data_IF_712609573563
#
_entry.id   IF_712609573563
#
_cell.length_a   1.000
_cell.length_b   1.000
_cell.length_c   1.000
_cell.angle_alpha   90.00
_cell.angle_beta   90.00
_cell.angle_gamma   90.00
#
_symmetry.space_group_name_H-M   'P 1'
#
loop_
_entity.id
_entity.type
_entity.pdbx_description
1 polymer ?
#
# COMPACT_ATOMS: atom_id res chain seq x y z
N UNK A 1 21.46 -24.17 51.96
CA UNK A 1 21.25 -25.13 50.87
C UNK A 1 19.69 -24.44 50.57
N UNK A 2 18.91 -24.44 51.08
CA UNK A 2 18.01 -24.37 51.04
C UNK A 2 17.01 -22.75 51.01
N UNK A 3 18.01 -21.93 51.53
CA UNK A 3 17.57 -20.18 50.98
C UNK A 3 18.17 -19.74 49.79
N UNK A 4 19.08 -20.38 49.02
CA UNK A 4 19.75 -19.87 48.20
C UNK A 4 18.72 -20.42 47.21
N UNK A 5 17.99 -21.18 47.22
CA UNK A 5 16.87 -21.62 45.99
C UNK A 5 15.57 -20.51 46.00
N UNK A 6 15.44 -20.60 47.56
CA UNK A 6 14.12 -19.36 47.68
C UNK A 6 14.27 -18.02 47.09
N UNK A 7 15.83 -17.27 46.57
CA UNK A 7 15.91 -16.32 45.99
C UNK A 7 15.75 -15.97 44.34
N UNK A 8 16.43 -17.36 44.32
CA UNK A 8 15.65 -17.73 42.81
C UNK A 8 14.81 -17.34 42.11
N UNK A 9 14.01 -18.10 42.95
CA UNK A 9 12.26 -18.58 42.54
C UNK A 9 11.83 -16.87 42.62
N UNK A 10 12.10 -15.61 43.22
CA UNK A 10 11.80 -14.85 43.38
C UNK A 10 12.05 -13.96 41.88
N UNK A 11 13.19 -14.30 42.01
CA UNK A 11 13.85 -13.34 40.13
C UNK A 11 13.35 -13.47 39.20
N UNK A 12 12.46 -15.08 39.23
CA UNK A 12 12.31 -15.65 38.26
C UNK A 12 10.61 -14.96 37.96
N UNK A 13 9.64 -14.97 38.77
CA UNK A 13 8.35 -14.43 39.27
C UNK A 13 8.28 -12.66 38.74
N UNK A 14 8.84 -11.74 38.62
CA UNK A 14 8.91 -10.53 38.59
C UNK A 14 9.10 -10.09 37.08
N UNK A 15 10.14 -11.22 36.18
CA UNK A 15 10.10 -11.46 35.15
C UNK A 15 9.12 -11.54 34.03
N UNK A 16 7.86 -12.04 34.32
CA UNK A 16 6.81 -12.19 33.91
C UNK A 16 5.76 -10.71 33.19
N UNK A 17 5.73 -9.82 34.30
CA UNK A 17 5.44 -8.65 34.27
C UNK A 17 5.74 -7.99 33.01
N UNK A 18 6.34 -8.50 32.29
CA UNK A 18 6.14 -7.42 30.51
C UNK A 18 5.39 -7.58 29.85
N UNK A 19 4.54 -6.48 30.21
CA UNK A 19 3.18 -6.18 29.71
C UNK A 19 2.77 -6.65 28.10
N UNK A 20 2.54 -7.18 27.81
CA UNK A 20 1.60 -7.39 26.17
C UNK A 20 1.69 -5.84 26.02
N UNK A 21 2.15 -5.28 25.48
CA UNK A 21 1.99 -4.08 24.79
C UNK A 21 1.05 -4.50 23.60
N UNK A 22 0.37 -4.26 23.82
CA UNK A 22 -1.05 -4.66 22.54
C UNK A 22 -0.10 -3.42 21.53
N UNK A 23 0.59 -4.19 20.70
CA UNK A 23 0.73 -3.24 19.37
C UNK A 23 -0.35 -2.78 18.80
N UNK A 24 -0.65 -1.47 18.80
CA UNK A 24 -1.39 -0.77 17.86
C UNK A 24 -1.58 -0.78 16.51
N UNK A 25 -2.52 -1.67 16.29
CA UNK A 25 -2.24 -1.92 14.92
C UNK A 25 -2.50 -0.41 13.97
N UNK A 26 -1.64 -0.22 13.66
CA UNK A 26 -1.63 1.13 13.00
C UNK A 26 -2.62 0.67 11.80
N UNK A 27 -3.54 1.74 11.28
CA UNK A 27 -4.62 1.68 10.16
C UNK A 27 -4.30 1.18 9.01
N UNK A 28 -4.02 0.41 8.49
CA UNK A 28 -3.24 0.05 6.97
C UNK A 28 -4.19 0.48 5.71
N UNK A 29 -5.51 0.43 5.94
CA UNK A 29 -6.52 0.70 5.09
C UNK A 29 -8.01 1.16 5.61
N UNK A 30 -8.31 2.25 4.40
CA UNK A 30 -10.10 2.95 5.50
C UNK A 30 -11.02 3.01 3.66
N UNK A 31 -12.16 3.15 4.18
CA UNK A 31 -13.28 3.12 3.44
C UNK A 31 -13.72 4.45 3.72
N UNK A 32 -14.48 5.26 2.70
CA UNK A 32 -15.36 6.25 2.94
C UNK A 32 -17.06 5.89 3.63
N UNK A 33 -16.67 6.81 4.91
CA UNK A 33 -18.48 6.66 5.65
C UNK A 33 -19.34 6.24 4.49
N UNK A 34 -20.35 5.48 4.96
CA UNK A 34 -21.76 5.17 4.20
C UNK A 34 -21.25 4.53 2.68
N UNK A 35 -19.79 4.43 2.19
CA UNK A 35 -20.09 4.10 0.76
C UNK A 35 -19.44 2.38 1.33
N UNK A 36 -20.61 1.54 0.37
CA UNK A 36 -19.99 0.01 0.01
C UNK A 36 -20.39 0.15 -1.68
N UNK A 37 -19.75 -1.10 -1.95
CA UNK A 37 -19.66 -1.62 -2.77
C UNK A 37 -19.81 -2.94 -3.28
N UNK A 38 -21.27 -3.52 -2.68
CA UNK A 38 -21.78 -5.31 -2.88
C UNK A 38 -21.10 -5.79 -4.28
N UNK A 39 -21.15 -6.83 -4.15
CA UNK A 39 -20.27 -7.75 -4.82
C UNK A 39 -21.91 -8.11 -6.18
N UNK A 40 -21.40 -7.67 -7.34
CA UNK A 40 -22.40 -8.10 -8.56
C UNK A 40 -23.29 -7.01 -8.79
N UNK A 41 -23.09 -5.64 -7.93
CA UNK A 41 -23.84 -4.35 -7.88
C UNK A 41 -24.18 -3.64 -9.56
N UNK A 42 -23.43 -4.14 -10.44
CA UNK A 42 -23.89 -3.64 -11.57
C UNK A 42 -23.07 -2.29 -12.13
N UNK A 43 -22.13 -2.27 -11.13
CA UNK A 43 -20.98 -1.08 -11.51
C UNK A 43 -19.67 -1.43 -11.98
N UNK A 44 -19.44 -0.73 -12.59
CA UNK A 44 -17.68 -0.85 -13.55
C UNK A 44 -16.65 0.08 -12.83
N UNK A 45 -15.40 -0.90 -12.69
CA UNK A 45 -14.39 -0.15 -12.27
C UNK A 45 -13.15 -0.19 -13.45
N UNK A 46 -13.00 0.88 -13.55
CA UNK A 46 -11.83 1.49 -14.73
C UNK A 46 -10.16 1.58 -13.94
N UNK A 47 -9.90 0.31 -14.50
CA UNK A 47 -8.29 0.37 -13.87
C UNK A 47 -6.96 0.48 -14.76
N UNK A 48 -6.61 1.74 -13.98
CA UNK A 48 -5.43 2.89 -14.88
C UNK A 48 -4.31 2.04 -14.48
N UNK A 49 -3.51 1.98 -15.39
CA UNK A 49 -2.03 1.51 -15.42
C UNK A 49 -1.11 1.60 -14.54
N UNK A 50 -0.81 0.47 -13.46
CA UNK A 50 0.04 1.00 -12.29
C UNK A 50 1.00 1.92 -12.39
N UNK A 51 0.92 2.74 -11.27
CA UNK A 51 2.74 3.35 -11.58
C UNK A 51 3.82 2.52 -10.68
N UNK A 52 4.17 1.86 -11.38
CA UNK A 52 5.90 0.85 -10.94
C UNK A 52 7.21 1.61 -10.86
N UNK A 53 7.82 1.75 -10.52
CA UNK A 53 9.28 1.98 -10.36
C UNK A 53 9.68 0.91 -9.19
N UNK A 54 11.31 0.59 -9.64
CA UNK A 54 11.79 -0.70 -8.99
C UNK A 54 13.61 0.06 -9.12
N UNK A 55 14.17 -0.24 -8.36
CA UNK A 55 15.67 0.27 -8.20
C UNK A 55 16.63 -0.24 -6.90
N UNK A 56 17.45 0.25 -7.09
CA UNK A 56 18.41 -0.16 -5.77
C UNK A 56 18.70 0.98 -5.00
N UNK A 57 18.62 0.40 -3.70
CA UNK A 57 18.88 1.13 -2.60
C UNK A 57 20.49 1.93 -2.65
N UNK A 58 21.37 2.60 -2.78
CA UNK A 58 22.52 3.14 -2.67
C UNK A 58 22.94 3.29 -1.10
N UNK A 59 24.04 2.62 -0.97
CA UNK A 59 25.11 3.01 0.30
C UNK A 59 24.80 4.52 0.80
N UNK A 60 24.58 5.31 0.43
CA UNK A 60 24.32 6.48 1.14
C UNK A 60 22.81 6.60 1.33
N UNK A 61 21.67 5.85 0.85
CA UNK A 61 20.80 5.59 1.04
C UNK A 61 19.56 6.26 -0.41
N UNK A 62 20.23 6.55 -1.35
CA UNK A 62 19.42 7.05 -2.47
C UNK A 62 19.09 6.13 -3.54
N UNK A 63 17.70 6.47 -4.02
CA UNK A 63 17.22 5.46 -5.14
C UNK A 63 17.70 5.73 -6.37
N UNK A 64 18.12 4.52 -6.94
CA UNK A 64 18.88 4.09 -8.21
C UNK A 64 17.79 3.29 -8.90
N UNK A 65 17.34 4.08 -10.30
CA UNK A 65 16.68 3.44 -11.10
C UNK A 65 16.70 2.59 -11.58
N UNK A 66 16.55 0.82 -11.95
CA UNK A 66 16.93 0.30 -12.46
C UNK A 66 15.40 -0.39 -13.94
N UNK A 67 15.70 0.02 -14.76
CA UNK A 67 14.85 -0.38 -15.93
C UNK A 67 14.33 -1.65 -16.27
N UNK A 68 15.34 -2.58 -16.13
CA UNK A 68 15.34 -3.80 -16.19
C UNK A 68 14.33 -4.45 -15.31
N UNK A 69 14.33 -4.07 -13.96
CA UNK A 69 13.75 -4.45 -12.81
C UNK A 69 11.83 -4.00 -12.86
N UNK A 70 11.79 -2.96 -13.41
CA UNK A 70 10.35 -2.03 -13.73
C UNK A 70 9.70 -2.57 -14.44
N UNK A 71 10.66 -3.06 -15.61
CA UNK A 71 9.95 -3.51 -16.90
C UNK A 71 9.60 -4.91 -16.20
N UNK A 72 10.16 -5.77 -15.79
CA UNK A 72 10.24 -7.66 -15.22
C UNK A 72 9.06 -6.91 -14.35
N UNK A 73 9.20 -5.81 -13.58
CA UNK A 73 7.70 -5.81 -12.30
C UNK A 73 5.93 -5.20 -12.87
N UNK A 74 6.41 -3.70 -14.05
CA UNK A 74 5.40 -4.08 -14.64
C UNK A 74 5.01 -5.21 -15.63
N UNK A 75 5.82 -6.44 -15.92
CA UNK A 75 5.05 -7.73 -16.55
C UNK A 75 4.47 -8.36 -15.97
N UNK A 76 4.89 -9.01 -14.81
CA UNK A 76 4.31 -9.57 -13.41
C UNK A 76 3.32 -9.15 -12.73
N UNK A 77 3.51 -7.78 -12.71
CA UNK A 77 2.25 -7.18 -11.53
C UNK A 77 0.88 -7.41 -12.99
N UNK A 78 1.38 -6.73 -13.76
CA UNK A 78 0.11 -6.74 -14.66
C UNK A 78 -0.50 -8.64 -15.15
N UNK A 79 0.35 -9.39 -15.01
CA UNK A 79 0.00 -10.36 -15.21
C UNK A 79 -0.91 -10.99 -14.01
N UNK A 80 -0.77 -10.38 -12.57
CA UNK A 80 -1.27 -11.04 -11.27
C UNK A 80 -2.54 -10.20 -11.33
N UNK A 81 -2.33 -8.98 -11.61
CA UNK A 81 -3.71 -7.62 -11.66
C UNK A 81 -4.81 -8.45 -12.95
N UNK A 82 -4.29 -8.89 -13.80
CA UNK A 82 -5.56 -9.73 -15.06
C UNK A 82 -5.68 -11.46 -14.56
N UNK A 83 -4.99 -12.06 -13.72
CA UNK A 83 -5.49 -13.10 -12.35
C UNK A 83 -6.60 -12.64 -11.35
N UNK A 84 -6.58 -11.63 -10.54
CA UNK A 84 -7.21 -11.17 -9.41
C UNK A 84 -8.27 -10.16 -10.02
N UNK A 85 -8.26 -9.62 -10.58
CA UNK A 85 -9.30 -8.47 -10.99
C UNK A 85 -10.46 -9.12 -11.00
N UNK A 86 -11.09 -10.59 -11.35
CA UNK A 86 -11.81 -11.28 -11.66
C UNK A 86 -12.42 -11.69 -9.93
N UNK A 87 -11.82 -11.25 -9.55
CA UNK A 87 -12.25 -11.29 -7.69
C UNK A 87 -12.26 -10.34 -7.30
N UNK A 88 -12.77 -9.32 -7.84
CA UNK A 88 -13.68 -7.73 -7.15
C UNK A 88 -14.57 -7.61 -7.27
N UNK A 89 -15.37 -8.87 -7.81
CA UNK A 89 -16.83 -8.85 -7.51
C UNK A 89 -17.39 -8.40 -8.40
N UNK A 90 -17.34 -7.07 -8.80
CA UNK A 90 -17.73 -6.61 -9.91
C UNK A 90 -16.92 -6.38 -11.70
N UNK A 91 -17.75 -5.46 -12.81
CA UNK A 91 -17.69 -5.12 -13.79
C UNK A 91 -15.60 -4.48 -13.88
N UNK A 92 -14.85 -5.62 -14.29
CA UNK A 92 -13.83 -4.57 -14.52
C UNK A 92 -13.34 -4.70 -15.81
N UNK A 93 -12.66 -2.97 -16.02
CA UNK A 93 -12.70 -2.42 -17.68
C UNK A 93 -10.87 -2.48 -17.55
N UNK A 94 -9.97 -2.24 -18.27
CA UNK A 94 -9.00 -1.38 -18.46
C UNK A 94 -9.33 -0.26 -19.10
N UNK A 95 -8.36 0.54 -18.38
CA UNK A 95 -8.06 1.90 -18.86
C UNK A 95 -7.24 1.98 -20.44
N UNK A 96 -8.10 2.90 -21.30
CA UNK A 96 -7.85 2.37 -22.53
C UNK A 96 -5.97 2.96 -22.93
N UNK A 97 -5.12 2.66 -23.81
CA UNK A 97 -3.89 3.61 -23.47
C UNK A 97 -4.27 4.88 -24.43
N UNK A 98 -3.30 5.53 -23.30
CA UNK A 98 -3.50 7.31 -23.51
C UNK A 98 -2.40 7.69 -24.16
N UNK A 99 -2.34 8.61 -25.24
CA UNK A 99 -1.38 9.37 -25.54
C UNK A 99 -1.79 10.98 -25.51
N UNK A 100 -0.19 11.55 -25.82
CA UNK A 100 -0.11 13.04 -25.53
C UNK A 100 -1.00 13.72 -24.23
N UNK A 101 -1.79 14.52 -24.61
CA UNK A 101 -2.00 15.33 -23.43
C UNK A 101 -2.98 14.75 -22.39
N UNK A 102 -3.36 13.40 -23.24
CA UNK A 102 -4.21 12.38 -22.03
C UNK A 102 -3.31 11.18 -21.62
N UNK A 103 -2.05 10.93 -22.21
CA UNK A 103 -1.18 10.23 -21.48
C UNK A 103 -0.71 11.22 -19.98
N UNK A 104 -0.06 12.56 -20.21
CA UNK A 104 0.35 13.35 -19.40
C UNK A 104 -0.49 13.35 -18.05
N UNK A 105 -1.87 13.64 -18.73
CA UNK A 105 -3.10 13.79 -17.76
C UNK A 105 -3.27 12.35 -16.66
N UNK A 106 -3.13 11.16 -17.24
CA UNK A 106 -2.87 9.93 -16.19
C UNK A 106 -2.13 9.89 -15.17
N UNK A 107 -0.59 10.41 -16.13
CA UNK A 107 0.23 10.08 -14.96
C UNK A 107 0.57 11.02 -13.70
N UNK A 108 -0.15 12.99 -14.20
CA UNK A 108 -0.62 13.81 -12.93
C UNK A 108 -1.13 13.11 -12.24
N UNK A 109 -2.52 12.58 -12.64
CA UNK A 109 -3.33 11.94 -11.38
C UNK A 109 -2.84 10.76 -10.89
N UNK A 110 -1.65 9.80 -11.38
CA UNK A 110 -1.46 8.87 -10.53
C UNK A 110 -0.18 9.60 -9.69
N UNK A 111 0.37 10.13 -9.97
CA UNK A 111 1.27 11.21 -8.99
C UNK A 111 0.27 11.83 -8.08
N UNK A 112 -0.58 12.58 -8.16
CA UNK A 112 -1.41 12.83 -7.15
C UNK A 112 -1.98 11.55 -6.44
N UNK A 113 -2.33 10.57 -6.96
CA UNK A 113 -2.78 9.54 -6.44
C UNK A 113 -1.72 8.93 -5.40
N UNK A 114 -0.72 9.28 -5.73
CA UNK A 114 0.35 8.97 -4.69
C UNK A 114 0.82 9.58 -3.64
N UNK A 115 0.42 11.10 -3.73
CA UNK A 115 0.60 12.33 -2.85
C UNK A 115 -0.71 12.18 -2.35
N UNK A 116 -1.11 11.88 -2.15
CA UNK A 116 -3.00 11.68 -1.42
C UNK A 116 -2.85 10.87 -0.76
N UNK A 117 -2.61 9.32 -0.90
CA UNK A 117 -1.73 8.17 -0.38
C UNK A 117 -1.13 8.50 0.83
N UNK A 118 0.02 9.20 0.67
CA UNK A 118 0.84 9.45 1.74
C UNK A 118 0.73 10.25 2.61
N UNK A 119 -0.14 12.03 1.89
CA UNK A 119 -1.27 12.41 3.16
C UNK A 119 -1.91 11.57 4.13
N UNK A 120 -2.94 10.57 3.31
CA UNK A 120 -3.43 9.48 4.15
C UNK A 120 -3.08 8.84 5.11
N UNK A 121 -2.12 8.55 5.08
CA UNK A 121 -0.65 7.44 5.70
C UNK A 121 -0.19 8.66 7.04
N UNK A 122 0.36 9.64 6.57
CA UNK A 122 0.85 10.14 7.60
C UNK A 122 -0.13 11.02 8.50
N UNK A 123 -1.44 11.53 7.80
CA UNK A 123 -2.47 12.16 8.71
C UNK A 123 -3.35 11.64 9.08
N UNK A 124 -3.88 10.57 8.67
CA UNK A 124 -5.28 9.48 9.14
C UNK A 124 -4.65 8.53 9.72
N UNK A 125 -3.49 7.68 9.22
CA UNK A 125 -3.26 6.22 9.64
C UNK A 125 -2.38 6.57 11.20
N UNK A 126 -1.14 7.27 10.53
CA UNK A 126 -0.34 7.98 11.95
C UNK A 126 -1.26 8.14 12.93
N UNK A 127 -1.38 7.48 14.22
CA UNK A 127 -2.15 8.79 14.86
C UNK A 127 -1.10 9.32 15.73
N UNK A 128 -0.44 9.70 15.63
CA UNK A 128 0.45 10.99 16.17
C UNK A 128 0.79 12.04 15.26
N UNK A 129 0.50 12.07 14.45
CA UNK A 129 0.07 13.59 13.64
C UNK A 129 -0.94 13.79 12.78
N UNK A 130 -1.98 13.05 13.73
CA UNK A 130 -3.24 13.44 12.87
C UNK A 130 -3.66 14.92 13.11
N UNK A 131 -3.68 15.33 11.97
CA UNK A 131 -4.23 17.06 11.97
C UNK A 131 -5.05 17.60 13.13
N UNK A 132 -5.07 18.71 13.84
CA UNK A 132 -5.83 19.34 14.49
C UNK A 132 -6.98 19.73 14.06
N UNK A 133 -7.15 20.13 12.99
CA UNK A 133 -8.50 20.20 11.88
C UNK A 133 -9.13 19.38 11.71
N UNK A 134 -8.45 17.97 11.33
CA UNK A 134 -9.10 16.81 11.07
C UNK A 134 -9.62 15.82 12.67
N UNK A 135 -9.29 16.45 13.84
CA UNK A 135 -9.12 15.54 15.38
C UNK A 135 -10.52 15.65 15.50
N UNK A 136 -11.52 16.23 15.23
CA UNK A 136 -12.59 15.90 15.48
C UNK A 136 -13.28 14.89 14.32
N UNK A 137 -13.23 15.21 13.42
CA UNK A 137 -13.13 13.68 12.04
C UNK A 137 -13.29 12.53 12.24
N UNK A 138 -11.41 12.64 12.26
CA UNK A 138 -10.50 11.31 12.80
C UNK A 138 -11.22 10.59 14.14
N UNK A 139 -11.80 11.38 14.76
CA UNK A 139 -12.34 10.63 16.22
C UNK A 139 -13.76 10.05 16.05
N UNK A 140 -14.12 10.51 14.74
CA UNK A 140 -15.73 10.02 14.14
C UNK A 140 -14.96 9.16 12.76
N UNK A 141 -13.80 8.94 12.53
CA UNK A 141 -13.36 7.70 11.54
C UNK A 141 -13.90 8.38 10.41
N UNK A 142 -13.71 9.76 9.68
CA UNK A 142 -14.74 10.23 9.00
C UNK A 142 -13.05 10.01 7.70
N UNK A 143 -13.23 9.70 6.55
CA UNK A 143 -12.49 9.07 5.74
C UNK A 143 -12.82 10.20 4.52
N UNK A 144 -12.38 11.42 4.22
CA UNK A 144 -12.81 12.32 3.59
C UNK A 144 -11.20 12.67 2.94
N UNK A 145 -11.20 11.87 1.66
CA UNK A 145 -9.81 12.45 0.69
C UNK A 145 -10.41 12.50 -1.22
N UNK A 146 -9.61 13.08 -1.19
CA UNK A 146 -10.08 13.33 -3.23
C UNK A 146 -8.85 13.60 -4.19
N UNK A 147 -9.06 12.55 -5.34
CA UNK A 147 -8.25 13.18 -6.46
C UNK A 147 -8.73 14.53 -6.91
N UNK A 148 -9.65 14.98 -6.59
CA UNK A 148 -10.68 15.96 -7.16
C UNK A 148 -11.65 15.81 -8.94
N UNK A 149 -12.18 16.37 -9.13
CA UNK A 149 -13.39 16.32 -9.96
C UNK A 149 -12.67 15.74 -11.52
N UNK A 150 -11.54 16.13 -11.63
CA UNK A 150 -10.36 16.52 -12.96
C UNK A 150 -10.44 14.82 -13.29
N UNK A 151 -10.30 13.45 -12.54
CA UNK A 151 -10.63 12.24 -12.65
C UNK A 151 -11.50 12.23 -13.85
N UNK A 152 -12.38 12.41 -13.92
CA UNK A 152 -13.77 12.65 -14.97
C UNK A 152 -13.40 12.59 -16.50
N UNK A 153 -12.67 13.66 -16.99
CA UNK A 153 -11.71 13.61 -17.60
C UNK A 153 -10.47 12.58 -18.43
N UNK A 154 -10.39 11.85 -17.48
CA UNK A 154 -9.42 10.70 -17.78
C UNK A 154 -9.94 9.55 -19.07
N UNK A 155 -9.02 9.08 -19.32
CA UNK A 155 -9.58 8.43 -20.44
C UNK A 155 -10.33 7.09 -20.00
N UNK A 156 -11.39 7.00 -20.60
CA UNK A 156 -12.54 5.43 -20.14
C UNK A 156 -13.30 5.84 -18.78
N UNK A 157 -12.94 7.02 -18.27
CA UNK A 157 -13.73 7.70 -17.27
C UNK A 157 -15.22 7.67 -17.32
N UNK A 158 -15.27 7.96 -18.73
CA UNK A 158 -17.01 7.97 -18.76
C UNK A 158 -17.74 6.99 -19.01
N UNK A 159 -16.88 5.58 -19.20
CA UNK A 159 -17.54 4.21 -19.37
C UNK A 159 -17.90 3.60 -17.84
N UNK A 160 -17.40 4.20 -16.89
CA UNK A 160 -17.07 3.13 -15.50
C UNK A 160 -17.67 4.22 -14.88
N UNK A 161 -18.12 3.60 -13.18
CA UNK A 161 -18.33 4.07 -12.05
C UNK A 161 -17.54 4.44 -11.03
N UNK A 162 -16.16 4.10 -11.19
CA UNK A 162 -15.90 4.13 -10.62
C UNK A 162 -13.59 4.05 -11.68
N UNK A 163 -12.85 4.22 -10.66
CA UNK A 163 -11.22 4.10 -11.23
C UNK A 163 -10.49 3.89 -10.17
N UNK A 164 -9.74 2.65 -10.31
CA UNK A 164 -9.08 1.78 -9.30
C UNK A 164 -7.20 2.10 -9.77
N UNK A 165 -6.68 2.76 -8.96
CA UNK A 165 -5.18 3.67 -9.26
C UNK A 165 -4.59 2.55 -8.40
N UNK A 166 -3.29 2.28 -9.05
CA UNK A 166 -2.34 1.49 -8.01
C UNK A 166 -0.73 1.86 -8.41
N UNK A 167 -0.37 1.93 -6.89
CA UNK A 167 1.12 2.81 -6.99
C UNK A 167 1.97 1.41 -6.57
N UNK A 168 3.77 1.65 -6.98
CA UNK A 168 4.02 0.64 -6.59
C UNK A 168 5.40 1.08 -6.83
N UNK A 169 6.56 1.28 -5.51
CA UNK A 169 7.43 1.64 -5.58
C UNK A 169 9.05 0.48 -4.33
N UNK A 170 9.81 -0.03 -5.25
CA UNK A 170 10.45 -1.12 -4.67
C UNK A 170 12.00 -0.63 -4.89
N UNK A 171 12.67 -0.60 -3.95
CA UNK A 171 13.96 -0.40 -3.77
C UNK A 171 14.83 -1.80 -2.87
N UNK A 172 15.88 -2.16 -3.64
CA UNK A 172 16.37 -3.18 -3.10
C UNK A 172 17.55 -2.90 -2.80
N UNK A 173 18.53 -3.48 -1.56
CA UNK A 173 19.86 -2.92 -1.02
C UNK A 173 21.13 -3.17 -2.32
N UNK A 174 21.82 -1.97 -2.36
CA UNK A 174 22.66 -2.73 -3.22
C UNK A 174 24.03 -3.82 -2.73
N UNK A 175 24.76 -4.65 -2.97
CA UNK A 175 25.73 -5.14 -2.69
C UNK A 175 26.64 -4.59 -1.76
N UNK A 176 26.67 -3.04 -1.70
CA UNK A 176 27.61 -2.03 -0.36
C UNK A 176 26.74 -2.02 0.41
N UNK A 177 25.88 -1.99 0.57
CA UNK A 177 24.50 -1.64 1.27
C UNK A 177 24.29 -3.06 2.47
N UNK A 178 24.20 -4.48 1.60
CA UNK A 178 23.83 -5.48 2.05
C UNK A 178 24.79 -6.11 3.31
N UNK A 179 26.59 -5.64 2.78
CA UNK A 179 27.86 -5.65 3.34
C UNK A 179 27.49 -4.04 4.32
N UNK A 180 27.06 -3.41 4.42
CA UNK A 180 26.92 -2.25 5.54
C UNK A 180 26.11 -2.61 6.81
N UNK A 181 25.09 -3.46 6.24
CA UNK A 181 23.86 -3.75 6.79
C UNK A 181 24.32 -5.33 7.66
N UNK A 182 25.47 -6.09 7.00
CA UNK A 182 26.23 -6.83 8.04
C UNK A 182 27.51 -6.58 9.02
N UNK A 183 27.94 -5.71 8.80
CA UNK A 183 29.12 -4.78 9.27
C UNK A 183 28.10 -3.93 10.38
N UNK A 184 27.28 -3.58 10.32
CA UNK A 184 26.64 -2.57 11.43
C UNK A 184 25.63 -3.36 11.70
N UNK A 185 24.90 -4.53 11.80
CA UNK A 185 24.74 -5.70 12.57
C UNK A 185 25.54 -6.28 13.78
N UNK A 186 26.91 -6.21 13.47
CA UNK A 186 27.92 -6.72 14.24
C UNK A 186 28.39 -6.08 15.28
N UNK A 187 28.09 -4.64 14.93
CA UNK A 187 28.27 -3.58 16.11
C UNK A 187 26.57 -3.37 16.45
N UNK A 188 25.37 -3.89 16.33
CA UNK A 188 24.63 -3.35 17.45
C UNK A 188 23.64 -2.75 16.54
N UNK A 189 24.10 -2.12 15.32
CA UNK A 189 22.81 -0.70 15.01
C UNK A 189 21.91 -1.42 13.65
N UNK A 190 20.64 -1.32 13.48
CA UNK A 190 20.04 -1.85 12.49
C UNK A 190 19.74 -0.53 11.30
N UNK A 191 20.05 -1.32 10.30
CA UNK A 191 19.82 -0.42 9.01
C UNK A 191 18.84 -1.05 8.47
N UNK A 192 17.66 -0.07 7.80
CA UNK A 192 16.39 -0.26 7.22
C UNK A 192 17.12 -0.91 6.04
N UNK A 193 16.83 -2.45 5.30
CA UNK A 193 16.27 -3.09 4.15
C UNK A 193 15.25 -2.14 2.97
N UNK A 194 16.02 -1.51 2.52
CA UNK A 194 14.80 -1.13 1.36
C UNK A 194 13.90 -0.01 1.82
N UNK A 195 12.91 0.34 0.88
CA UNK A 195 11.75 1.09 1.01
C UNK A 195 11.25 -0.06 -0.22
N UNK A 196 9.75 -0.52 0.38
CA UNK A 196 8.65 -1.66 -0.41
C UNK A 196 7.65 -0.47 -0.32
N UNK A 197 6.89 -0.14 -0.85
CA UNK A 197 5.85 0.65 -0.86
C UNK A 197 4.81 0.44 -1.92
N UNK A 198 3.33 0.39 -1.60
CA UNK A 198 2.39 0.00 -2.38
C UNK A 198 1.35 0.62 -2.02
N UNK A 199 0.41 0.88 -2.98
CA UNK A 199 -1.09 1.61 -2.27
C UNK A 199 -2.29 1.42 -3.58
N UNK A 200 -3.33 0.90 -3.37
CA UNK A 200 -4.42 0.83 -3.96
C UNK A 200 -5.12 1.58 -3.39
N UNK A 201 -6.14 2.46 -4.22
CA UNK A 201 -7.22 3.29 -4.55
C UNK A 201 -8.35 3.01 -5.31
N UNK A 202 -9.87 3.09 -4.80
CA UNK A 202 -11.24 3.09 -5.27
C UNK A 202 -11.18 4.70 -5.30
N UNK A 203 -11.89 5.37 -6.57
CA UNK A 203 -11.75 6.73 -7.05
C UNK A 203 -13.20 7.13 -7.18
N UNK A 204 -14.27 7.40 -6.82
CA UNK A 204 -15.47 7.83 -7.35
C UNK A 204 -14.95 9.03 -8.93
N UNK A 205 -15.44 8.44 -9.91
CA UNK A 205 -14.85 8.99 -11.24
C UNK A 205 -15.54 10.33 -11.54
N UNK A 206 -16.64 10.82 -11.47
CA UNK A 206 -17.65 11.64 -10.87
C UNK A 206 -16.88 12.83 -10.50
N UNK A 207 -16.65 12.55 -9.15
CA UNK A 207 -16.64 13.39 -7.55
C UNK A 207 -15.03 13.31 -7.16
N UNK A 208 -14.71 12.39 -7.97
CA UNK A 208 -12.81 12.41 -7.71
C UNK A 208 -12.75 11.75 -5.96
N UNK A 209 -13.43 11.39 -5.28
CA UNK A 209 -13.93 10.99 -3.92
C UNK A 209 -12.50 9.69 -3.84
N UNK A 210 -12.00 9.08 -2.74
CA UNK A 210 -11.49 8.71 -2.75
C UNK A 210 -12.02 7.78 -1.64
N UNK A 211 -12.55 6.27 -2.14
CA UNK A 211 -14.31 5.88 -1.51
C UNK A 211 -13.26 4.47 -0.80
N UNK A 212 -12.08 4.27 -1.06
CA UNK A 212 -11.09 3.23 -0.57
C UNK A 212 -9.70 3.47 -0.43
N UNK A 213 -9.16 2.84 0.42
CA UNK A 213 -7.69 3.00 0.58
C UNK A 213 -6.72 2.01 0.82
N UNK A 214 -5.86 1.25 0.30
CA UNK A 214 -5.05 0.05 1.23
C UNK A 214 -4.15 0.78 0.93
N UNK A 215 -3.15 1.12 1.98
CA UNK A 215 -1.77 1.41 2.58
C UNK A 215 -0.45 0.81 3.12
N UNK A 216 -1.14 -0.17 3.30
CA UNK A 216 -0.17 -1.37 3.79
C UNK A 216 1.22 -0.69 3.98
N UNK A 217 2.11 -0.48 5.27
CA UNK A 217 3.24 -0.42 5.61
C UNK A 217 4.18 -2.09 5.35
N UNK A 218 3.43 -3.11 5.33
CA UNK A 218 3.90 -4.37 5.83
C UNK A 218 3.56 -5.23 4.23
N UNK A 219 3.57 -4.46 3.15
CA UNK A 219 3.53 -5.33 1.57
C UNK A 219 4.60 -5.91 1.44
N UNK A 220 4.61 -6.92 1.01
CA UNK A 220 5.74 -7.75 0.72
C UNK A 220 6.06 -8.53 -0.49
N UNK A 221 6.71 -9.50 -1.11
CA UNK A 221 7.13 -9.86 -2.15
C UNK A 221 7.79 -9.06 -3.15
N UNK A 222 8.57 -9.81 -3.82
CA UNK A 222 9.71 -9.52 -5.17
C UNK A 222 8.97 -9.60 -5.97
N UNK A 223 8.73 -8.08 -6.22
CA UNK A 223 8.36 -7.82 -7.43
C UNK A 223 8.98 -8.32 -9.08
N UNK A 224 9.92 -8.05 -8.95
CA UNK A 224 10.55 -8.56 -10.31
C UNK A 224 10.44 -10.83 -10.51
N UNK A 225 9.99 -11.04 -9.13
CA UNK A 225 9.44 -12.08 -9.76
C UNK A 225 8.05 -12.72 -9.78
N UNK A 226 7.40 -13.57 -10.55
CA UNK A 226 6.13 -13.59 -10.61
C UNK A 226 5.15 -13.39 -9.71
N UNK A 227 5.61 -14.84 -8.65
CA UNK A 227 5.53 -15.04 -7.28
C UNK A 227 5.10 -13.66 -6.13
N UNK A 228 6.14 -13.41 -5.81
CA UNK A 228 6.10 -12.39 -5.42
C UNK A 228 5.15 -11.06 -5.94
N UNK A 229 5.26 -10.88 -7.25
CA UNK A 229 4.14 -9.71 -7.79
C UNK A 229 2.34 -10.34 -7.51
N UNK A 230 2.22 -11.95 -7.43
CA UNK A 230 0.97 -11.70 -7.21
C UNK A 230 0.68 -11.38 -5.71
N UNK A 231 1.72 -12.10 -4.83
CA UNK A 231 1.32 -11.74 -3.52
C UNK A 231 1.42 -9.86 -3.04
N UNK A 232 2.26 -9.36 -3.78
CA UNK A 232 2.17 -7.64 -4.03
C UNK A 232 0.56 -7.38 -4.21
N UNK A 233 0.27 -7.69 -5.59
CA UNK A 233 -1.11 -7.56 -5.67
C UNK A 233 -2.67 -7.51 -4.59
N UNK A 234 -2.11 -9.28 -4.54
CA UNK A 234 -2.87 -9.47 -3.53
C UNK A 234 -2.88 -8.89 -2.09
N UNK A 235 -1.75 -8.18 -1.54
CA UNK A 235 -2.06 -7.61 -0.47
C UNK A 235 -1.95 -6.05 -0.86
N UNK A 236 -2.25 -5.38 -2.34
CA UNK A 236 -2.47 -4.45 -2.75
C UNK A 236 -3.97 -4.25 -2.36
N UNK A 237 -4.93 -5.58 -3.09
CA UNK A 237 -6.37 -5.45 -3.37
C UNK A 237 -7.19 -6.49 -1.93
N UNK A 238 -6.11 -6.11 -0.79
CA UNK A 238 -6.42 -7.08 0.46
C UNK A 238 -7.83 -5.65 1.19
N UNK A 239 -9.06 -6.47 1.56
CA UNK A 239 -9.99 -5.77 2.31
C UNK A 239 -10.71 -4.69 1.07
N UNK A 240 -10.69 -5.18 -0.61
CA UNK A 240 -11.01 -4.23 -1.27
C UNK A 240 -12.58 -4.90 -1.50
N UNK A 241 -13.52 -3.79 -1.35
CA UNK A 241 -14.77 -3.93 -1.06
C UNK A 241 -15.61 -4.36 -2.37
N UNK A 242 -16.43 -5.73 -1.61
CA UNK A 242 -17.30 -6.38 -2.76
C UNK A 242 -16.43 -7.41 -3.22
N UNK A 243 -14.25 -7.76 -2.75
CA UNK A 243 -14.18 -8.54 -3.32
C UNK A 243 -14.03 -10.33 -2.68
N UNK A 244 -13.52 -11.17 -3.74
CA UNK A 244 -13.60 -12.58 -2.75
C UNK A 244 -11.39 -12.51 -2.66
N UNK A 245 -11.01 -11.57 -2.46
CA UNK A 245 -9.47 -11.79 -2.53
C UNK A 245 -9.41 -11.99 -0.88
N UNK A 246 -8.89 -13.37 -0.53
CA UNK A 246 -8.17 -13.57 0.59
C UNK A 246 -7.46 -13.27 0.87
N UNK A 247 -7.16 -13.00 2.32
CA UNK A 247 -5.63 -12.47 3.06
C UNK A 247 -5.19 -13.95 2.74
N UNK A 248 -3.73 -13.89 2.49
CA UNK A 248 -2.79 -14.73 2.53
C UNK A 248 -2.30 -14.54 4.08
N UNK A 249 -2.26 -15.05 4.85
CA UNK A 249 -1.90 -15.40 6.47
C UNK A 249 -2.12 -14.38 7.34
N UNK A 250 -3.44 -14.80 8.13
CA UNK A 250 -2.93 -15.39 9.47
C UNK A 250 -2.14 -16.97 9.66
#
# INVERSE_FOLDING_TARGET
>A
MKFVLRLIALVFACASLLGTQAASAQEKSATKEGFELPAQSGKKILVFRPAISVGAQSTGGLFEPNAEWTEQAKTNIRASLDKLQLQLGNAVVTAPEAYGDDARAVEEHMALFAAVSQAVIEYQFFVGNRLPTKKRDNKNDVFEWSLGPGVASLPGASQADYGLFLYNKDQYGSTGRKVLQLVAAMGGVGVKSGEHIGYAGLVDLKTGDLLWLNADGAMGGDVREPEGSEKRVRQLLEDFPGSTIKDDQR
#
